data_IF_724376870707
#
_entry.id   IF_724376870707
#
_cell.length_a   1.000
_cell.length_b   1.000
_cell.length_c   1.000
_cell.angle_alpha   90.00
_cell.angle_beta   90.00
_cell.angle_gamma   90.00
#
_symmetry.space_group_name_H-M   'P 1'
#
loop_
_entity.id
_entity.type
_entity.pdbx_description
1 polymer ?
#
# COMPACT_ATOMS: atom_id res chain seq x y z
N UNK A 1 -53.21 -27.62 -64.22
CA UNK A 1 -52.39 -26.42 -63.40
C UNK A 1 -52.03 -26.10 -61.97
N UNK A 2 -50.51 -26.53 -62.21
CA UNK A 2 -50.18 -26.90 -60.93
C UNK A 2 -49.16 -25.18 -60.73
N UNK A 3 -49.48 -25.02 -59.16
CA UNK A 3 -49.61 -23.71 -58.67
C UNK A 3 -48.27 -23.91 -57.65
N UNK A 4 -47.02 -23.66 -58.34
CA UNK A 4 -45.99 -23.53 -57.57
C UNK A 4 -45.55 -22.92 -56.28
N UNK A 5 -45.51 -22.93 -55.16
CA UNK A 5 -45.73 -22.24 -53.94
C UNK A 5 -44.14 -22.07 -53.49
N UNK A 6 -43.89 -21.57 -53.62
CA UNK A 6 -42.04 -20.68 -53.16
C UNK A 6 -42.44 -20.70 -51.57
N UNK A 7 -41.90 -21.42 -51.00
CA UNK A 7 -41.50 -21.28 -49.45
C UNK A 7 -40.07 -20.44 -49.14
N UNK A 8 -40.78 -18.80 -48.89
CA UNK A 8 -39.25 -18.07 -48.09
C UNK A 8 -39.28 -18.26 -47.08
N UNK A 9 -38.55 -19.20 -46.64
CA UNK A 9 -37.50 -19.68 -45.22
C UNK A 9 -36.58 -18.66 -45.28
N UNK A 10 -37.36 -17.43 -44.41
CA UNK A 10 -36.08 -16.19 -43.58
C UNK A 10 -35.76 -17.17 -42.73
N UNK A 11 -34.26 -17.49 -42.40
CA UNK A 11 -33.41 -17.68 -41.58
C UNK A 11 -33.14 -16.41 -40.68
N UNK A 12 -33.91 -16.06 -39.62
CA UNK A 12 -33.58 -15.24 -38.71
C UNK A 12 -32.32 -15.98 -38.15
N UNK A 13 -31.33 -15.43 -38.40
CA UNK A 13 -30.24 -15.12 -37.51
C UNK A 13 -30.11 -14.23 -36.45
N UNK A 14 -30.87 -14.86 -34.90
CA UNK A 14 -30.95 -14.82 -33.75
C UNK A 14 -29.42 -14.49 -33.41
N UNK A 15 -28.68 -13.22 -33.60
CA UNK A 15 -27.30 -12.70 -33.41
C UNK A 15 -27.53 -13.03 -32.00
N UNK A 16 -27.44 -14.01 -30.88
CA UNK A 16 -27.04 -13.91 -29.19
C UNK A 16 -25.42 -13.00 -29.38
N UNK A 17 -25.74 -11.91 -29.23
CA UNK A 17 -25.17 -10.95 -28.35
C UNK A 17 -25.16 -11.34 -26.67
N UNK A 18 -23.59 -12.00 -26.79
CA UNK A 18 -22.90 -12.39 -25.46
C UNK A 18 -22.70 -11.32 -24.84
N UNK A 19 -22.89 -10.80 -23.87
CA UNK A 19 -22.62 -9.65 -23.40
C UNK A 19 -21.48 -10.53 -22.63
N UNK A 20 -20.48 -10.41 -23.04
CA UNK A 20 -19.18 -11.24 -21.97
C UNK A 20 -19.17 -10.03 -21.18
N UNK A 21 -19.28 -10.74 -19.63
CA UNK A 21 -18.79 -9.45 -18.57
C UNK A 21 -17.47 -9.92 -18.51
N UNK A 22 -17.22 -8.61 -18.26
CA UNK A 22 -15.76 -7.67 -18.32
C UNK A 22 -15.70 -8.32 -16.63
N UNK A 23 -15.30 -9.17 -16.27
CA UNK A 23 -14.40 -9.94 -15.51
C UNK A 23 -13.56 -8.80 -14.67
N UNK A 24 -13.55 -7.75 -14.10
CA UNK A 24 -12.46 -6.96 -13.66
C UNK A 24 -11.22 -7.98 -13.33
N UNK A 25 -9.94 -7.95 -13.96
CA UNK A 25 -9.15 -8.86 -13.07
C UNK A 25 -8.58 -8.19 -11.43
N UNK A 26 -8.74 -9.28 -10.60
CA UNK A 26 -8.42 -9.01 -9.62
C UNK A 26 -6.73 -8.71 -9.11
N UNK A 27 -6.51 -7.48 -8.86
CA UNK A 27 -5.26 -6.54 -8.67
C UNK A 27 -4.39 -7.53 -7.96
N UNK A 28 -4.62 -8.00 -6.59
CA UNK A 28 -4.26 -9.29 -5.79
C UNK A 28 -4.72 -10.74 -6.07
N UNK A 29 -4.53 -11.20 -7.03
CA UNK A 29 -4.95 -12.54 -7.11
C UNK A 29 -4.52 -13.90 -6.17
N UNK A 30 -3.20 -13.49 -5.48
CA UNK A 30 -3.00 -14.29 -4.08
C UNK A 30 -2.54 -13.33 -3.19
N UNK A 31 -2.55 -13.28 -1.93
CA UNK A 31 -1.86 -13.09 -0.51
C UNK A 31 -0.96 -13.05 0.03
N UNK A 32 0.35 -12.74 0.06
CA UNK A 32 1.14 -13.37 0.32
C UNK A 32 1.83 -13.04 1.90
N UNK A 33 1.88 -14.21 2.63
CA UNK A 33 1.90 -14.21 4.49
C UNK A 33 3.12 -13.45 4.88
N UNK A 34 4.40 -13.53 4.04
CA UNK A 34 5.50 -13.01 4.39
C UNK A 34 6.53 -12.78 3.15
N UNK A 35 5.28 -11.99 2.05
CA UNK A 35 6.29 -11.94 0.93
C UNK A 35 5.53 -10.81 0.04
N UNK A 36 5.58 -10.23 -1.42
CA UNK A 36 4.55 -9.59 -1.43
C UNK A 36 4.86 -10.31 -3.45
N UNK A 37 3.85 -9.59 -4.28
CA UNK A 37 3.78 -10.02 -5.33
C UNK A 37 4.79 -9.04 -6.08
N UNK A 38 4.80 -7.54 -5.99
CA UNK A 38 5.82 -6.65 -7.00
C UNK A 38 5.65 -5.44 -6.25
N UNK A 39 7.09 -4.79 -6.39
CA UNK A 39 7.50 -4.08 -5.74
C UNK A 39 6.71 -2.27 -6.65
N UNK A 40 6.51 -1.44 -6.33
CA UNK A 40 5.95 -0.16 -7.05
C UNK A 40 7.18 0.67 -6.66
N UNK A 41 6.84 2.37 -7.79
CA UNK A 41 7.25 3.13 -6.94
C UNK A 41 6.07 4.28 -7.66
N UNK A 42 5.57 4.71 -6.23
CA UNK A 42 4.71 5.14 -6.77
C UNK A 42 4.11 6.56 -6.51
N UNK A 43 3.63 7.74 -6.89
CA UNK A 43 3.76 9.19 -5.98
C UNK A 43 2.31 8.89 -4.79
N UNK A 44 2.52 9.01 -3.84
CA UNK A 44 1.79 9.54 -2.28
C UNK A 44 1.12 10.76 -2.68
N UNK A 45 -0.05 10.76 -2.27
CA UNK A 45 -0.48 12.30 -2.77
C UNK A 45 -1.16 12.52 -1.39
N UNK A 46 -1.36 13.57 -0.74
CA UNK A 46 -2.13 14.20 0.26
C UNK A 46 -2.27 15.49 0.31
N UNK A 47 -3.49 15.83 0.69
CA UNK A 47 -3.91 17.09 0.77
C UNK A 47 -3.45 17.71 2.56
N UNK A 48 -2.74 19.17 2.60
CA UNK A 48 -2.10 19.63 3.90
C UNK A 48 -2.58 20.88 3.32
N UNK A 49 -3.70 22.14 4.59
CA UNK A 49 -4.21 23.02 4.36
C UNK A 49 -4.33 23.73 3.26
N UNK A 50 -4.93 22.84 2.48
CA UNK A 50 -5.34 23.13 0.73
C UNK A 50 -4.08 22.86 0.18
N UNK A 51 -3.38 22.69 0.34
CA UNK A 51 -1.90 22.30 -1.04
C UNK A 51 -2.08 21.07 -0.73
N UNK A 52 -1.91 20.02 -2.18
CA UNK A 52 -1.55 18.67 -2.45
C UNK A 52 -0.05 18.92 -2.48
N UNK A 53 0.31 17.87 -1.37
CA UNK A 53 1.92 17.67 -1.41
C UNK A 53 1.93 16.16 -1.83
N UNK A 54 2.91 16.10 -2.73
CA UNK A 54 3.68 14.76 -3.49
C UNK A 54 5.12 14.06 -2.72
N UNK A 55 5.00 12.72 -2.85
CA UNK A 55 6.07 11.91 -2.37
C UNK A 55 6.62 10.99 -2.93
N UNK A 56 8.01 10.19 -3.53
CA UNK A 56 7.81 9.46 -3.88
C UNK A 56 7.82 8.07 -2.64
N UNK A 57 7.16 7.11 -3.20
CA UNK A 57 6.77 5.95 -2.34
C UNK A 57 6.93 4.84 -2.38
N UNK A 58 7.47 3.81 -1.80
CA UNK A 58 7.92 2.41 -2.12
C UNK A 58 6.59 1.56 -2.06
N UNK A 59 5.85 0.64 -2.94
CA UNK A 59 4.69 0.32 -2.30
C UNK A 59 5.23 -1.27 -2.82
N UNK A 60 4.63 -2.30 -1.28
CA UNK A 60 5.08 -3.87 -1.27
C UNK A 60 3.31 -4.26 -1.61
N UNK A 61 3.23 -4.86 -2.74
CA UNK A 61 1.84 -4.96 -3.47
C UNK A 61 1.38 -6.76 -2.97
N UNK A 62 0.26 -6.54 -2.74
CA UNK A 62 -0.20 -8.23 -2.08
C UNK A 62 0.43 -8.49 -1.09
N UNK A 63 0.72 -7.95 -0.10
CA UNK A 63 1.08 -8.36 1.37
C UNK A 63 -0.23 -8.42 1.88
N UNK A 64 -0.02 -9.19 2.96
CA UNK A 64 -0.77 -10.06 3.88
C UNK A 64 -1.49 -8.40 4.88
N UNK A 65 -0.86 -8.17 5.02
CA UNK A 65 -1.58 -7.07 5.89
C UNK A 65 -0.39 -5.62 5.80
N UNK A 66 -1.43 -4.53 5.57
CA UNK A 66 -0.51 -3.09 5.19
C UNK A 66 0.38 -2.55 6.29
N UNK A 67 0.28 -3.26 7.48
CA UNK A 67 1.05 -2.90 8.57
C UNK A 67 2.59 -3.30 8.81
N UNK A 68 2.74 -3.89 7.59
CA UNK A 68 4.18 -4.51 7.91
C UNK A 68 5.26 -3.50 7.39
N UNK A 69 5.02 -2.40 7.05
CA UNK A 69 6.37 -1.65 6.65
C UNK A 69 6.25 -1.21 8.48
N UNK A 70 5.01 -0.89 8.91
CA UNK A 70 5.32 -0.54 10.18
C UNK A 70 5.85 -1.05 11.52
N UNK A 71 5.48 -2.42 10.91
CA UNK A 71 5.87 -3.78 12.22
C UNK A 71 7.36 -3.86 11.63
N UNK A 72 7.83 -4.12 10.42
CA UNK A 72 9.02 -4.34 10.57
C UNK A 72 9.81 -3.10 11.11
N UNK A 73 9.84 -1.72 11.03
CA UNK A 73 10.12 -0.53 11.76
C UNK A 73 9.99 -0.30 12.90
N UNK A 74 9.27 -1.06 13.53
CA UNK A 74 8.98 -1.66 14.92
C UNK A 74 9.59 -2.08 15.78
N UNK A 75 9.99 -3.45 14.69
CA UNK A 75 10.74 -4.82 15.52
C UNK A 75 12.18 -4.21 15.35
N UNK A 76 12.24 -2.88 14.64
CA UNK A 76 14.04 -2.84 14.36
C UNK A 76 14.17 -1.67 15.13
N UNK A 77 13.49 -0.73 15.10
CA UNK A 77 13.42 0.49 15.85
C UNK A 77 12.61 1.13 16.87
N UNK A 78 11.73 -0.08 17.32
CA UNK A 78 10.79 0.57 18.66
C UNK A 78 9.79 1.24 18.00
N UNK A 79 8.99 1.50 19.45
CA UNK A 79 8.14 2.35 18.87
C UNK A 79 8.34 3.51 17.84
N UNK A 80 7.41 4.33 17.09
CA UNK A 80 7.22 5.48 16.39
C UNK A 80 7.53 6.44 16.84
N UNK A 81 8.30 7.64 16.92
CA UNK A 81 7.78 9.08 16.99
C UNK A 81 7.08 10.17 16.44
N UNK A 82 6.25 10.00 15.93
CA UNK A 82 5.35 10.71 15.40
C UNK A 82 4.03 9.80 14.59
N UNK A 83 2.59 10.47 14.70
CA UNK A 83 1.73 9.66 13.97
C UNK A 83 1.18 10.86 13.12
N UNK A 84 1.04 10.62 12.50
CA UNK A 84 -0.17 11.64 11.13
C UNK A 84 -0.84 11.26 10.98
N UNK A 85 -2.37 12.10 10.49
CA UNK A 85 -3.02 11.59 10.04
C UNK A 85 -3.55 12.79 9.02
N UNK A 86 -3.51 12.33 7.84
CA UNK A 86 -3.55 12.60 7.10
C UNK A 86 -5.74 12.85 6.70
N UNK A 87 -5.97 13.80 6.19
CA UNK A 87 -7.28 14.22 6.09
C UNK A 87 -8.14 13.88 7.40
N UNK A 88 -7.97 13.68 8.58
CA UNK A 88 -8.43 12.89 9.40
C UNK A 88 -8.99 11.35 9.34
N UNK A 89 -7.96 10.84 8.80
CA UNK A 89 -7.65 9.55 8.85
C UNK A 89 -8.17 8.48 9.74
N UNK A 90 -8.43 7.50 10.34
CA UNK A 90 -7.75 6.62 10.93
C UNK A 90 -7.14 5.67 10.82
N UNK A 91 -6.60 5.70 9.63
CA UNK A 91 -5.13 5.08 9.68
C UNK A 91 -4.01 5.93 9.73
N UNK A 92 -3.18 5.76 10.32
CA UNK A 92 -2.16 7.06 10.54
C UNK A 92 -0.60 6.68 9.85
N UNK A 93 -0.29 7.44 9.48
CA UNK A 93 1.22 7.64 8.83
C UNK A 93 1.86 7.15 10.23
N UNK A 94 2.95 6.15 10.48
CA UNK A 94 4.06 6.17 11.23
C UNK A 94 5.41 6.82 11.19
N UNK A 95 6.19 7.83 11.25
CA UNK A 95 7.57 8.40 11.48
C UNK A 95 8.28 7.85 12.61
N UNK A 96 9.67 7.21 11.98
CA UNK A 96 10.79 7.14 12.49
C UNK A 96 11.33 8.50 12.36
N UNK A 97 11.80 9.04 13.05
CA UNK A 97 13.15 10.61 12.76
C UNK A 97 14.01 9.95 12.96
N UNK A 98 15.28 10.10 12.15
CA UNK A 98 16.74 10.00 12.39
C UNK A 98 17.16 8.58 13.22
N UNK A 99 16.51 7.96 11.97
CA UNK A 99 17.08 6.67 12.12
C UNK A 99 18.60 5.97 11.43
N UNK A 100 19.19 4.97 11.61
CA UNK A 100 20.31 4.45 11.03
C UNK A 100 19.86 3.49 10.31
N UNK A 101 19.50 3.13 8.99
CA UNK A 101 18.71 2.26 8.57
C UNK A 101 19.99 0.86 8.52
N UNK A 102 21.22 1.36 8.36
CA UNK A 102 22.31 0.33 7.88
C UNK A 102 23.30 0.07 9.06
N UNK A 103 23.01 0.99 10.23
CA UNK A 103 24.07 0.92 10.79
C UNK A 103 25.22 1.45 10.86
N UNK A 104 25.56 2.84 9.52
CA UNK A 104 26.50 3.09 9.08
C UNK A 104 26.39 4.54 9.55
N UNK A 105 26.09 5.39 10.64
CA UNK A 105 26.09 6.58 10.83
C UNK A 105 24.77 7.62 10.16
N UNK A 106 24.67 7.24 8.92
CA UNK A 106 23.71 7.89 8.08
C UNK A 106 22.48 8.12 8.82
N UNK A 107 21.41 9.32 8.77
CA UNK A 107 20.06 9.36 9.29
C UNK A 107 19.18 9.39 8.47
N UNK A 108 18.21 8.85 8.54
CA UNK A 108 17.15 8.88 7.71
C UNK A 108 15.79 9.00 8.47
N UNK A 109 14.88 9.55 7.78
CA UNK A 109 13.56 10.13 8.32
C UNK A 109 12.54 9.16 7.44
N UNK A 110 12.13 7.98 7.79
CA UNK A 110 11.11 7.04 7.18
C UNK A 110 9.63 6.98 7.85
N UNK A 111 9.15 7.49 6.54
CA UNK A 111 7.42 7.54 6.62
C UNK A 111 7.11 5.98 6.22
N UNK A 112 6.09 4.95 7.17
CA UNK A 112 5.34 4.16 6.67
C UNK A 112 3.96 4.30 6.71
N UNK A 113 3.43 3.83 5.77
CA UNK A 113 1.85 3.80 5.63
C UNK A 113 1.38 2.34 5.02
N UNK A 114 -0.23 2.16 4.35
CA UNK A 114 -0.33 0.86 3.96
C UNK A 114 -1.82 1.25 3.06
N UNK A 115 -2.17 0.62 2.60
CA UNK A 115 -3.84 0.37 2.14
C UNK A 115 -4.69 -0.78 2.48
N UNK A 116 -5.66 -1.78 2.81
CA UNK A 116 -6.19 -2.77 2.71
C UNK A 116 -7.35 -2.41 2.27
N UNK A 117 -7.82 -2.69 0.84
CA UNK A 117 -9.06 -2.77 -0.02
C UNK A 117 -8.90 -3.99 -0.06
N UNK A 118 -10.46 -4.24 -0.81
CA UNK A 118 -11.45 -5.21 -1.40
C UNK A 118 -10.00 -5.96 -2.61
N UNK A 119 -9.38 -7.12 -1.89
CA UNK A 119 -8.55 -7.44 -3.26
C UNK A 119 -7.38 -6.72 -3.73
N UNK A 120 -6.99 -5.46 -3.08
CA UNK A 120 -5.76 -4.66 -3.30
C UNK A 120 -5.09 -4.46 -1.66
N UNK A 121 -3.95 -5.39 -1.14
CA UNK A 121 -3.67 -4.57 0.23
C UNK A 121 -2.45 -4.20 -0.14
N UNK A 122 -1.67 -2.94 -0.20
CA UNK A 122 -0.12 -3.12 -0.04
C UNK A 122 0.43 -2.25 1.18
N UNK A 123 1.56 -2.64 1.86
CA UNK A 123 2.52 -1.89 2.65
C UNK A 123 3.47 -0.61 2.27
N UNK A 124 3.26 0.24 2.68
CA UNK A 124 4.69 1.33 2.30
C UNK A 124 5.66 2.20 2.90
N UNK A 125 7.06 2.47 2.20
CA UNK A 125 7.29 3.08 2.66
C UNK A 125 7.74 4.65 2.11
N UNK A 126 8.07 5.83 2.52
CA UNK A 126 8.72 7.04 2.22
C UNK A 126 10.02 7.56 2.80
N UNK A 127 10.79 7.77 2.38
CA UNK A 127 12.26 7.72 3.10
C UNK A 127 12.96 8.87 2.51
N UNK A 128 13.42 9.73 3.55
CA UNK A 128 14.07 11.12 3.08
C UNK A 128 15.22 11.05 4.25
N UNK A 129 16.29 11.75 3.73
CA UNK A 129 17.17 12.16 4.63
C UNK A 129 17.44 13.21 5.66
N UNK A 130 18.02 13.06 6.41
CA UNK A 130 17.85 13.97 7.24
C UNK A 130 17.48 15.73 6.95
N UNK A 131 17.71 16.32 6.10
CA UNK A 131 16.83 17.56 5.74
C UNK A 131 15.63 17.55 4.74
N UNK A 132 15.02 16.08 5.34
CA UNK A 132 13.85 15.74 4.45
C UNK A 132 13.85 15.90 2.73
N UNK A 133 14.68 15.80 2.22
CA UNK A 133 15.00 15.48 0.69
C UNK A 133 14.21 14.18 0.40
N UNK A 134 13.70 13.93 -0.56
CA UNK A 134 13.00 12.74 -1.16
C UNK A 134 14.41 11.85 -1.43
N UNK A 135 14.47 10.35 -1.35
CA UNK A 135 15.58 9.79 -1.54
C UNK A 135 14.88 8.64 -2.54
N UNK A 136 13.68 8.59 -2.27
CA UNK A 136 12.81 7.34 -3.71
C UNK A 136 13.01 8.55 -5.11
N UNK A 137 13.34 8.96 -5.44
CA UNK A 137 13.30 9.88 -6.86
C UNK A 137 14.09 8.90 -7.64
N UNK A 138 13.84 9.06 -8.99
CA UNK A 138 14.46 8.17 -10.61
C UNK A 138 15.71 8.54 -10.33
N UNK A 139 15.71 9.62 -9.97
CA UNK A 139 17.85 9.85 -9.97
C UNK A 139 18.64 9.95 -8.82
N UNK A 140 17.72 9.03 -7.43
CA UNK A 140 18.35 8.92 -6.33
C UNK A 140 19.19 7.43 -6.50
N UNK A 141 20.26 8.01 -6.30
CA UNK A 141 21.11 6.49 -5.95
C UNK A 141 21.51 5.84 -4.47
N UNK A 142 20.36 6.07 -3.79
CA UNK A 142 19.68 5.36 -2.79
C UNK A 142 18.73 4.44 -2.67
N UNK A 143 17.68 4.66 -3.88
CA UNK A 143 16.24 4.06 -4.63
C UNK A 143 16.42 2.69 -4.56
N UNK A 144 17.28 1.66 -5.13
CA UNK A 144 17.80 0.27 -4.69
C UNK A 144 18.18 0.11 -3.59
N UNK A 145 18.94 0.63 -3.10
CA UNK A 145 19.46 -0.05 -1.69
C UNK A 145 17.79 0.13 -0.50
N UNK A 146 17.50 1.07 -0.75
CA UNK A 146 15.74 1.40 0.19
C UNK A 146 15.24 -0.03 -0.53
N UNK A 147 15.10 0.17 -1.59
CA UNK A 147 13.65 -0.94 -2.01
C UNK A 147 14.62 -2.37 -1.65
N UNK A 148 15.65 -2.74 -1.33
CA UNK A 148 16.66 -4.07 -1.32
C UNK A 148 16.29 -4.05 0.64
N UNK A 149 16.00 -3.13 1.43
CA UNK A 149 16.38 -3.31 2.48
C UNK A 149 15.17 -3.13 2.99
N UNK A 150 13.97 -3.19 2.68
CA UNK A 150 12.30 -2.97 2.84
C UNK A 150 11.95 -4.09 2.46
N UNK A 151 12.30 -4.76 1.07
CA UNK A 151 12.35 -5.92 1.22
C UNK A 151 12.57 -7.19 1.97
N UNK A 152 13.80 -6.95 2.22
CA UNK A 152 14.33 -7.84 3.10
C UNK A 152 13.60 -8.00 4.45
N UNK A 153 13.33 -6.77 5.06
CA UNK A 153 13.08 -6.96 6.16
C UNK A 153 11.47 -7.18 6.29
N UNK A 154 10.80 -7.24 4.94
CA UNK A 154 9.23 -7.69 5.12
C UNK A 154 9.21 -9.26 5.03
N UNK A 155 10.13 -9.85 4.13
CA UNK A 155 10.79 -11.04 3.90
C UNK A 155 11.16 -11.90 5.30
N UNK A 156 11.96 -11.04 5.96
CA UNK A 156 12.26 -12.09 7.20
C UNK A 156 11.63 -11.71 8.42
N UNK A 157 10.13 -11.44 8.05
CA UNK A 157 9.17 -10.93 9.10
C UNK A 157 8.76 -12.21 9.91
N UNK A 158 8.96 -12.20 11.02
CA UNK A 158 8.53 -13.22 12.07
C UNK A 158 7.13 -12.57 11.72
N UNK A 159 6.73 -13.75 11.70
CA UNK A 159 4.56 -13.88 11.80
C UNK A 159 4.19 -13.51 13.29
N UNK A 160 4.72 -12.82 14.23
CA UNK A 160 4.01 -12.48 15.55
C UNK A 160 5.33 -11.89 16.54
N UNK A 161 5.35 -10.67 16.70
CA UNK A 161 5.32 -10.20 17.92
C UNK A 161 4.27 -9.08 18.27
N UNK A 162 3.59 -9.34 19.43
CA UNK A 162 2.50 -8.97 20.31
C UNK A 162 2.82 -7.77 20.18
N UNK A 163 4.25 -7.27 20.95
CA UNK A 163 4.07 -5.86 21.17
C UNK A 163 3.50 -4.86 20.02
N UNK A 164 4.35 -4.98 19.06
CA UNK A 164 3.74 -4.31 17.81
C UNK A 164 2.26 -3.82 17.67
N UNK A 165 1.64 -5.19 17.55
CA UNK A 165 0.11 -4.90 17.28
C UNK A 165 -0.79 -4.17 18.60
N UNK A 166 -0.39 -4.52 19.60
CA UNK A 166 -0.76 -4.22 21.26
C UNK A 166 -0.61 -3.00 21.52
N UNK A 167 0.78 -2.08 21.11
CA UNK A 167 1.10 -1.03 20.83
C UNK A 167 0.19 0.01 19.92
N UNK A 168 -0.04 -0.61 18.74
CA UNK A 168 -0.40 -0.10 17.69
C UNK A 168 -2.11 0.28 17.57
N UNK A 169 -2.80 -0.95 18.04
CA UNK A 169 -4.07 -1.07 18.68
C UNK A 169 -4.43 -0.10 19.78
N UNK A 170 -3.75 0.21 21.16
CA UNK A 170 -3.61 1.24 21.81
C UNK A 170 -4.06 2.54 21.57
N UNK A 171 -3.16 2.91 20.77
CA UNK A 171 -2.81 4.22 19.58
C UNK A 171 -4.52 4.53 18.67
N UNK A 172 -4.27 3.88 18.29
CA UNK A 172 -5.78 3.81 17.22
C UNK A 172 -7.33 3.97 18.29
N UNK A 173 -7.03 3.13 19.06
CA UNK A 173 -8.26 3.07 19.91
C UNK A 173 -8.57 4.33 20.47
N UNK A 174 -7.23 5.15 21.23
CA UNK A 174 -7.39 6.29 21.88
C UNK A 174 -7.53 7.19 20.77
N UNK A 175 -7.03 7.38 19.67
CA UNK A 175 -7.65 8.13 18.49
C UNK A 175 -9.43 8.31 18.14
N UNK A 176 -9.33 6.99 18.39
CA UNK A 176 -11.42 6.86 17.87
C UNK A 176 -11.84 7.87 19.54
N UNK A 177 -11.74 7.34 21.11
CA UNK A 177 -12.06 7.66 21.61
C UNK A 177 -11.74 9.43 21.99
N UNK A 178 -10.65 10.06 21.67
CA UNK A 178 -10.86 11.65 21.12
C UNK A 178 -11.31 11.76 20.79
N UNK A 179 -11.83 11.83 19.24
CA UNK A 179 -12.68 11.82 18.12
C UNK A 179 -14.47 11.90 18.50
N UNK A 180 -14.89 11.27 19.54
CA UNK A 180 -15.85 10.93 19.91
C UNK A 180 -16.01 11.84 21.07
N UNK A 181 -15.23 12.82 22.13
CA UNK A 181 -15.50 13.75 22.81
C UNK A 181 -15.63 15.50 21.85
N UNK A 182 -15.14 15.94 20.80
CA UNK A 182 -15.40 16.57 19.91
C UNK A 182 -16.57 16.92 19.27
#
# INVERSE_FOLDING_TARGET
>A
MKQNFLIIVSLIFCVYSSAQKIVQQEKCPKIYKTNYTEILVEKYLTISKNDTIKFNEIRFECVFLALYTHKVMFDKFGKWDKEIYPNNSNLPILLWENVDLYSNGKKYNVFTTGLEEWKHIYASVMVFDKNYIDLITDDSSEKENLIDYFSDLIKKNKTYRKNFYEEYRKMVDKKKAGTIKE
#
